data_IF_496352706175
#
_entry.id   IF_496352706175
#
_cell.length_a   1.000
_cell.length_b   1.000
_cell.length_c   1.000
_cell.angle_alpha   90.00
_cell.angle_beta   90.00
_cell.angle_gamma   90.00
#
_symmetry.space_group_name_H-M   'P 1'
#
loop_
_entity.id
_entity.type
_entity.pdbx_description
1 polymer ?
#
# COMPACT_ATOMS: atom_id res chain seq x y z
N UNK A 1 15.56 6.58 12.35
CA UNK A 1 15.17 5.57 12.04
C UNK A 1 14.28 5.62 10.67
N UNK A 2 15.17 5.28 9.76
CA UNK A 2 14.40 5.80 8.19
C UNK A 2 13.19 5.23 8.31
N UNK A 3 12.02 5.82 8.22
CA UNK A 3 10.78 5.78 8.32
C UNK A 3 10.78 4.63 7.16
N UNK A 4 10.36 3.49 6.77
CA UNK A 4 10.40 2.45 5.87
C UNK A 4 8.50 2.59 5.20
N UNK A 5 8.59 3.78 4.49
CA UNK A 5 7.46 4.47 3.62
C UNK A 5 8.15 3.51 2.03
N UNK A 6 7.77 2.21 2.69
CA UNK A 6 7.13 1.60 1.13
C UNK A 6 6.41 1.99 0.41
N UNK A 7 6.91 2.94 -0.66
CA UNK A 7 6.06 3.25 -2.24
C UNK A 7 5.37 1.95 -3.11
N UNK A 8 4.58 2.40 -3.38
CA UNK A 8 4.02 1.51 -4.61
C UNK A 8 4.91 1.07 -5.49
N UNK A 9 5.65 2.29 -5.88
CA UNK A 9 6.40 2.27 -7.04
C UNK A 9 8.16 1.37 -6.60
N UNK A 10 7.94 1.48 -5.33
CA UNK A 10 8.91 0.45 -4.90
C UNK A 10 9.17 -0.89 -4.87
N UNK A 11 7.72 -1.40 -4.93
CA UNK A 11 7.71 -3.02 -4.61
C UNK A 11 6.86 -3.35 -6.31
N UNK A 12 6.12 -2.57 -6.85
CA UNK A 12 5.60 -2.85 -8.16
C UNK A 12 6.26 -3.12 -9.15
N UNK A 13 6.56 -4.01 -10.07
CA UNK A 13 7.29 -4.09 -10.91
C UNK A 13 6.30 -2.85 -12.55
N UNK A 14 7.07 -1.87 -12.53
CA UNK A 14 6.11 -0.88 -14.01
C UNK A 14 6.65 -1.53 -15.48
N UNK A 15 5.69 -1.98 -16.58
CA UNK A 15 6.57 -2.13 -17.40
C UNK A 15 5.87 -0.88 -18.28
N UNK A 16 6.91 -0.87 -19.69
CA UNK A 16 6.62 0.11 -20.40
C UNK A 16 5.38 -0.11 -21.53
N UNK A 17 4.99 0.94 -22.26
CA UNK A 17 3.84 0.03 -23.24
C UNK A 17 4.32 -0.47 -24.57
N UNK A 18 5.61 -0.89 -24.42
CA UNK A 18 6.04 -1.72 -25.61
C UNK A 18 6.51 -3.05 -25.19
N UNK A 19 6.84 -3.16 -23.30
CA UNK A 19 7.03 -4.37 -22.76
C UNK A 19 5.55 -4.82 -22.50
N UNK A 20 4.34 -4.38 -21.83
CA UNK A 20 2.84 -4.72 -21.34
C UNK A 20 2.69 -4.86 -23.24
N UNK A 21 2.98 -4.88 -24.35
CA UNK A 21 1.99 -5.45 -25.35
C UNK A 21 2.51 -6.67 -25.62
N UNK A 22 3.90 -6.84 -25.11
CA UNK A 22 4.71 -8.45 -25.11
C UNK A 22 4.17 -9.22 -24.60
N UNK A 23 3.38 -8.98 -23.33
CA UNK A 23 2.74 -9.94 -22.36
C UNK A 23 1.66 -10.72 -22.86
N UNK A 24 1.74 -12.08 -22.73
CA UNK A 24 0.45 -12.63 -23.04
C UNK A 24 -0.75 -11.96 -21.58
N UNK A 25 -2.09 -12.88 -22.59
CA UNK A 25 -3.04 -12.11 -21.45
C UNK A 25 -3.11 -12.62 -20.08
N UNK A 26 -2.66 -13.77 -19.87
CA UNK A 26 -2.56 -14.04 -18.49
C UNK A 26 -1.61 -13.19 -17.68
N UNK A 27 -0.60 -12.91 -18.23
CA UNK A 27 0.09 -11.92 -17.48
C UNK A 27 -0.01 -10.73 -16.73
N UNK A 28 -0.82 -10.07 -17.89
CA UNK A 28 -1.48 -8.32 -17.85
C UNK A 28 -2.43 -8.68 -16.45
N UNK A 29 -3.07 -9.78 -16.58
CA UNK A 29 -4.16 -10.11 -15.33
C UNK A 29 -3.13 -10.59 -14.21
N UNK A 30 -2.62 -11.09 -14.08
CA UNK A 30 -1.49 -11.76 -13.18
C UNK A 30 -1.30 -9.72 -12.60
N UNK A 31 -0.82 -8.73 -13.54
CA UNK A 31 0.28 -7.99 -13.23
C UNK A 31 -1.33 -7.16 -12.49
N UNK A 32 -2.11 -6.65 -13.14
CA UNK A 32 -3.17 -6.30 -12.23
C UNK A 32 -3.52 -6.59 -10.66
N UNK A 33 -4.07 -7.92 -10.88
CA UNK A 33 -4.59 -8.63 -9.93
C UNK A 33 -2.90 -8.34 -8.60
N UNK A 34 -1.80 -8.52 -8.80
CA UNK A 34 -1.01 -7.84 -7.41
C UNK A 34 -0.79 -6.54 -7.54
N UNK A 35 -0.77 -5.72 -8.43
CA UNK A 35 -0.47 -4.15 -8.48
C UNK A 35 -2.17 -3.81 -7.07
N UNK A 36 -3.13 -4.34 -7.63
CA UNK A 36 -4.25 -4.02 -6.77
C UNK A 36 -4.60 -4.48 -5.50
N UNK A 37 -4.08 -5.89 -5.26
CA UNK A 37 -3.56 -6.54 -3.99
C UNK A 37 -2.46 -5.53 -3.20
N UNK A 38 -1.65 -5.06 -3.97
CA UNK A 38 -0.19 -4.14 -3.13
C UNK A 38 -1.02 -2.83 -2.73
N UNK A 39 -1.87 -2.55 -3.70
CA UNK A 39 -2.45 -0.91 -3.51
C UNK A 39 -3.42 -1.08 -2.10
N UNK A 40 -4.39 -1.90 -1.72
CA UNK A 40 -4.92 -2.43 -1.01
C UNK A 40 -4.61 -2.86 0.34
N UNK A 41 -3.08 -3.28 0.10
CA UNK A 41 -2.19 -4.23 1.40
C UNK A 41 -2.22 -2.35 1.77
N UNK A 42 -1.17 -1.59 1.49
CA UNK A 42 -0.62 -0.44 1.78
C UNK A 42 -1.47 0.43 2.34
N UNK A 43 -3.16 0.43 1.65
CA UNK A 43 -4.18 1.31 1.95
C UNK A 43 -4.38 0.83 3.70
N UNK A 44 -4.23 -0.57 3.84
CA UNK A 44 -4.73 -0.81 5.05
C UNK A 44 -3.47 -0.72 5.84
N UNK A 45 -2.25 -0.44 5.68
CA UNK A 45 -1.27 -0.16 6.75
C UNK A 45 -1.79 1.47 6.80
N UNK A 46 -1.31 2.15 5.89
CA UNK A 46 -2.07 3.62 6.43
C UNK A 46 -2.97 3.68 7.36
N UNK A 47 -4.00 3.02 6.97
CA UNK A 47 -5.48 2.68 7.73
C UNK A 47 -4.68 2.52 9.76
N UNK A 48 -4.07 1.01 9.60
CA UNK A 48 -3.12 0.81 11.05
C UNK A 48 -2.76 1.81 11.16
N UNK A 49 -1.82 2.69 10.77
CA UNK A 49 -0.72 3.57 11.29
C UNK A 49 -1.74 4.96 11.82
N UNK A 50 -2.72 5.03 10.67
CA UNK A 50 -4.08 5.84 11.49
C UNK A 50 -4.49 5.78 12.49
N UNK A 51 -5.26 4.42 12.89
CA UNK A 51 -6.19 4.08 13.64
C UNK A 51 -5.23 4.14 15.10
N UNK A 52 -3.94 3.79 14.87
CA UNK A 52 -2.89 3.48 16.21
C UNK A 52 -2.87 4.69 16.83
N UNK A 53 -2.37 5.80 15.94
CA UNK A 53 -2.42 7.44 16.01
C UNK A 53 -3.49 7.99 17.06
N UNK A 54 -4.69 7.84 16.15
CA UNK A 54 -6.32 7.90 17.24
C UNK A 54 -6.39 7.22 18.14
N UNK A 55 -5.91 6.11 18.49
CA UNK A 55 -6.27 4.74 19.81
C UNK A 55 -4.89 5.62 20.88
N UNK A 56 -4.21 5.73 20.13
CA UNK A 56 -3.08 6.96 21.35
C UNK A 56 -3.65 7.83 22.27
N UNK A 57 -4.38 8.93 21.06
CA UNK A 57 -4.44 10.05 21.49
C UNK A 57 -6.14 9.85 22.01
N UNK A 58 -6.77 8.83 22.53
CA UNK A 58 -7.92 8.57 23.02
C UNK A 58 -7.03 7.92 24.79
N UNK A 59 -5.88 6.88 24.37
CA UNK A 59 -5.16 6.50 25.70
C UNK A 59 -4.38 7.97 26.65
N UNK A 60 -4.08 8.34 25.52
CA UNK A 60 -3.37 9.80 25.88
C UNK A 60 -3.87 11.22 26.60
N UNK A 61 -5.46 11.13 25.83
CA UNK A 61 -6.40 12.31 25.94
C UNK A 61 -7.19 11.91 27.21
N UNK A 62 -7.41 10.82 27.58
CA UNK A 62 -8.05 10.12 28.70
C UNK A 62 -7.93 10.90 30.54
N UNK A 63 -7.42 11.90 30.68
CA UNK A 63 -8.29 12.94 32.05
C UNK A 63 -8.62 13.97 31.73
N UNK A 64 -9.63 14.64 32.06
CA UNK A 64 -10.43 15.30 32.73
C UNK A 64 -11.92 15.59 31.42
N UNK A 65 -12.86 15.17 32.04
CA UNK A 65 -13.99 15.17 33.04
C UNK A 65 -14.57 14.23 33.38
#
# INVERSE_FOLDING_TARGET
>A
LDSVLVTLEEVTVCFSVEEWALLEEWQRELHREVTAATEQLLASLGRWNLWGLLDMGKILGGSGF
#
